data_IF_015601522014
#
_entry.id   IF_015601522014
#
_cell.length_a   1.000
_cell.length_b   1.000
_cell.length_c   1.000
_cell.angle_alpha   90.00
_cell.angle_beta   90.00
_cell.angle_gamma   90.00
#
_symmetry.space_group_name_H-M   'P 1'
#
loop_
_entity.id
_entity.type
_entity.pdbx_description
1 polymer ?
#
# COMPACT_ATOMS: atom_id res chain seq x y z
N UNK A 1 -11.45 9.87 3.76
CA UNK A 1 -9.67 10.20 4.61
C UNK A 1 -9.97 9.06 5.61
N UNK A 2 -8.82 8.42 5.80
CA UNK A 2 -9.12 7.61 6.80
C UNK A 2 -7.33 7.18 7.59
N UNK A 3 -7.18 7.78 8.22
CA UNK A 3 -6.29 8.39 9.38
C UNK A 3 -6.76 8.74 10.43
N UNK A 4 -6.49 7.32 11.45
CA UNK A 4 -7.14 7.12 12.75
C UNK A 4 -6.37 7.90 13.81
N UNK A 5 -6.38 8.53 14.58
CA UNK A 5 -6.02 9.62 15.80
C UNK A 5 -5.55 8.23 16.40
N UNK A 6 -3.86 8.85 16.85
CA UNK A 6 -3.43 7.66 18.08
C UNK A 6 -4.31 8.03 19.30
N UNK A 7 -3.77 7.19 20.46
CA UNK A 7 -4.37 7.36 21.76
C UNK A 7 -3.79 8.70 22.25
N UNK A 8 -2.65 9.23 21.56
CA UNK A 8 -2.12 10.69 22.80
C UNK A 8 -2.85 11.87 21.61
N UNK A 9 -3.96 11.59 20.85
CA UNK A 9 -4.76 12.48 20.13
C UNK A 9 -4.10 13.12 19.03
N UNK A 10 -2.95 12.88 19.36
CA UNK A 10 -1.88 13.76 18.13
C UNK A 10 -0.78 13.31 16.95
N UNK A 11 -1.20 11.48 17.72
CA UNK A 11 -0.16 10.78 16.37
C UNK A 11 -1.18 10.28 15.42
N UNK A 12 -1.09 9.73 13.91
CA UNK A 12 -2.03 9.72 13.26
C UNK A 12 -1.64 7.85 13.71
N UNK A 13 -2.38 6.65 13.74
CA UNK A 13 -2.06 5.39 14.14
C UNK A 13 -1.19 4.85 12.18
N UNK A 14 0.03 4.78 12.37
CA UNK A 14 0.73 4.29 11.73
C UNK A 14 1.17 3.00 11.77
N UNK A 15 0.76 2.38 13.36
CA UNK A 15 0.96 0.91 13.44
C UNK A 15 0.03 -0.02 12.13
N UNK A 16 0.88 -0.88 11.38
CA UNK A 16 0.38 -1.55 10.60
C UNK A 16 -1.03 -2.84 11.49
N UNK A 17 -1.73 -3.21 10.95
CA UNK A 17 -2.07 -4.70 11.23
C UNK A 17 -1.67 -5.75 10.62
N UNK A 18 -1.09 -7.07 11.76
CA UNK A 18 0.05 -7.95 11.09
C UNK A 18 -1.02 -9.45 11.35
N UNK A 19 -2.64 -9.07 12.07
CA UNK A 19 -3.68 -9.95 12.21
C UNK A 19 -4.09 -10.13 10.53
N UNK A 20 -4.77 -11.05 10.26
CA UNK A 20 -5.68 -11.32 9.13
C UNK A 20 -5.94 -9.64 8.80
N UNK A 21 -5.68 -9.38 7.68
CA UNK A 21 -6.17 -7.94 7.13
C UNK A 21 -6.75 -8.19 5.55
N UNK A 22 -7.62 -7.45 4.85
CA UNK A 22 -7.81 -7.49 3.56
C UNK A 22 -6.44 -5.99 2.73
N UNK A 23 -5.73 -6.21 2.16
CA UNK A 23 -4.84 -4.84 1.55
C UNK A 23 -6.05 -4.65 -0.56
N UNK A 24 -5.64 -3.33 -0.22
CA UNK A 24 -6.45 -3.32 -1.48
C UNK A 24 -6.11 -1.90 -1.98
N UNK A 25 -5.99 -1.34 -3.31
CA UNK A 25 -5.47 -0.38 -4.14
C UNK A 25 -6.48 0.92 -3.91
N UNK A 26 -6.37 1.63 -4.11
CA UNK A 26 -7.50 2.59 -4.36
C UNK A 26 -7.01 3.92 -5.17
N UNK A 27 -6.94 3.73 -6.52
CA UNK A 27 -6.12 4.74 -8.12
C UNK A 27 -7.01 5.72 -7.59
N UNK A 28 -7.94 6.06 -7.55
CA UNK A 28 -8.39 7.61 -7.40
C UNK A 28 -8.00 8.24 -5.79
N UNK A 29 -7.93 7.77 -4.70
CA UNK A 29 -7.55 8.07 -3.61
C UNK A 29 -6.10 8.40 -3.83
N UNK A 30 -5.13 7.34 -4.63
CA UNK A 30 -3.81 7.40 -4.59
C UNK A 30 -3.36 6.84 -2.92
N UNK A 31 -3.77 5.28 -2.61
CA UNK A 31 -3.55 5.16 -1.41
C UNK A 31 -3.65 3.86 -1.66
N UNK A 32 -2.75 3.09 -1.06
CA UNK A 32 -3.13 1.90 -0.62
C UNK A 32 -3.71 1.57 1.18
N UNK A 33 -4.61 0.59 1.12
CA UNK A 33 -5.20 0.72 2.41
C UNK A 33 -5.41 -0.69 3.00
N UNK A 34 -5.44 -1.06 3.91
CA UNK A 34 -5.19 -1.94 5.12
C UNK A 34 -6.91 -2.20 5.59
N UNK A 35 -7.54 -3.08 5.73
CA UNK A 35 -8.76 -3.37 6.49
C UNK A 35 -8.36 -4.18 7.38
N UNK A 36 -8.94 -4.31 8.67
CA UNK A 36 -9.04 -5.56 9.54
C UNK A 36 -10.67 -5.84 9.24
N UNK A 37 -10.02 -7.88 8.97
CA UNK A 37 -10.94 -8.69 8.62
C UNK A 37 -12.03 -8.81 9.56
N UNK A 38 -11.65 -8.90 11.03
CA UNK A 38 -12.51 -8.65 12.37
C UNK A 38 -13.21 -7.30 12.08
N UNK A 39 -12.99 -6.20 12.37
CA UNK A 39 -13.63 -5.28 12.56
C UNK A 39 -14.32 -4.66 11.50
N UNK A 40 -13.72 -4.52 10.05
CA UNK A 40 -14.00 -4.22 8.88
C UNK A 40 -13.75 -2.17 9.16
N UNK A 41 -12.95 -2.01 10.27
CA UNK A 41 -11.88 -0.84 10.24
C UNK A 41 -10.65 -0.76 8.82
N UNK A 42 -10.62 0.11 8.43
CA UNK A 42 -9.75 0.57 7.22
C UNK A 42 -8.75 1.66 7.55
N UNK A 43 -7.18 1.63 7.48
CA UNK A 43 -6.35 2.80 7.04
C UNK A 43 -5.69 2.51 6.22
N UNK A 44 -4.98 3.98 5.64
CA UNK A 44 -4.02 4.01 4.67
C UNK A 44 -2.76 3.43 5.13
N UNK A 45 -1.91 3.29 4.24
CA UNK A 45 -0.54 3.16 4.47
C UNK A 45 0.03 4.49 4.27
N UNK A 46 1.41 4.56 5.27
CA UNK A 46 2.28 6.07 5.10
C UNK A 46 2.72 5.44 4.00
N UNK A 47 2.44 5.95 2.82
CA UNK A 47 3.71 5.59 1.50
C UNK A 47 3.89 7.33 1.18
N UNK A 48 5.31 7.14 0.76
CA UNK A 48 5.43 8.43 -0.35
C UNK A 48 4.82 8.89 -1.20
N UNK A 49 3.53 9.72 -0.59
CA UNK A 49 2.52 10.43 -1.30
C UNK A 49 2.89 10.80 -2.90
N UNK A 50 1.83 10.51 -3.86
CA UNK A 50 1.77 10.36 -5.01
C UNK A 50 1.74 9.24 -6.02
N UNK A 51 1.05 8.40 -5.30
CA UNK A 51 0.96 6.96 -6.06
C UNK A 51 -0.10 7.00 -6.76
N UNK A 52 -0.17 5.88 -8.06
CA UNK A 52 -1.10 5.37 -8.44
C UNK A 52 -0.90 3.84 -8.67
N UNK A 53 -1.52 3.39 -7.47
CA UNK A 53 -1.48 2.19 -7.25
C UNK A 53 -2.66 1.46 -8.16
N UNK A 54 -2.33 0.35 -8.77
CA UNK A 54 -3.21 -0.30 -9.39
C UNK A 54 -3.67 -1.72 -8.80
N UNK A 55 -2.56 -2.39 -8.91
CA UNK A 55 -2.21 -4.13 -7.97
C UNK A 55 -1.25 -3.87 -6.72
N UNK A 56 -1.66 -4.44 -6.19
CA UNK A 56 -0.72 -4.47 -4.94
C UNK A 56 -0.72 -6.62 -4.46
N UNK A 57 -0.12 -6.54 -3.61
CA UNK A 57 0.41 -7.79 -2.85
C UNK A 57 1.59 -7.78 -1.92
N UNK A 58 1.34 -8.98 -1.01
CA UNK A 58 2.32 -8.55 0.14
C UNK A 58 2.67 -9.89 0.49
N UNK A 59 4.21 -9.48 1.00
CA UNK A 59 5.31 -10.84 1.52
C UNK A 59 4.83 -10.72 3.03
N UNK A 60 4.28 -11.66 3.22
CA UNK A 60 3.98 -11.93 5.18
C UNK A 60 5.94 -11.81 5.92
N UNK A 61 6.54 -12.41 4.45
CA UNK A 61 7.55 -13.58 5.53
C UNK A 61 8.50 -12.48 5.55
N UNK A 62 8.79 -11.01 4.92
CA UNK A 62 9.67 -10.44 4.50
C UNK A 62 9.03 -8.91 5.26
N UNK A 63 8.05 -9.01 5.29
CA UNK A 63 6.74 -7.36 5.71
C UNK A 63 6.69 -6.92 4.71
N UNK A 64 6.77 -6.99 3.15
CA UNK A 64 6.93 -5.84 2.03
C UNK A 64 5.66 -6.03 1.58
N UNK A 65 5.13 -4.93 1.25
CA UNK A 65 4.05 -4.49 -0.04
C UNK A 65 4.73 -4.21 -0.96
N UNK A 66 3.83 -4.73 -2.65
CA UNK A 66 4.55 -4.51 -3.58
C UNK A 66 3.15 -4.08 -4.29
N UNK A 67 3.02 -2.65 -5.17
CA UNK A 67 2.72 -2.42 -6.31
C UNK A 67 2.79 -1.80 -6.99
N UNK A 68 2.12 -1.64 -8.22
CA UNK A 68 2.67 -1.25 -9.40
C UNK A 68 1.98 0.62 -9.83
N UNK A 69 3.08 1.28 -10.06
CA UNK A 69 2.11 2.85 -10.16
C UNK A 69 2.11 3.09 -12.19
N UNK A 70 1.31 3.37 -12.27
CA UNK A 70 0.86 3.66 -13.48
C UNK A 70 1.41 4.90 -14.21
N UNK A 71 1.18 6.25 -12.79
CA UNK A 71 2.00 7.14 -13.48
C UNK A 71 3.28 6.88 -13.78
N UNK A 72 4.29 6.75 -12.42
CA UNK A 72 5.99 6.73 -12.72
C UNK A 72 5.83 5.45 -13.28
N UNK A 73 4.89 4.21 -13.98
CA UNK A 73 5.63 2.85 -14.69
C UNK A 73 6.76 1.96 -14.02
N UNK A 74 6.68 1.99 -12.69
CA UNK A 74 7.65 1.24 -11.65
C UNK A 74 6.28 0.50 -10.96
N UNK A 75 7.34 -0.96 -10.65
CA UNK A 75 6.82 -1.74 -9.50
C UNK A 75 7.70 -0.95 -8.31
N UNK A 76 7.34 -0.69 -7.15
CA UNK A 76 7.27 0.27 -5.72
C UNK A 76 7.15 -1.02 -4.89
N UNK A 77 8.01 -0.79 -3.73
CA UNK A 77 7.79 -1.72 -2.37
C UNK A 77 8.18 -0.74 -1.25
N UNK A 78 7.51 -1.62 -0.16
CA UNK A 78 7.92 -0.11 0.97
C UNK A 78 7.39 -1.90 2.30
N UNK A 79 7.86 -1.60 3.22
CA UNK A 79 7.61 -2.52 4.58
C UNK A 79 6.03 -1.83 4.73
N UNK A 80 5.56 -2.49 5.21
CA UNK A 80 3.99 -2.44 5.66
C UNK A 80 3.38 -1.55 6.58
N UNK A 81 4.72 -0.89 7.35
CA UNK A 81 4.70 0.62 8.08
C UNK A 81 4.86 1.28 7.27
N UNK A 82 5.17 1.38 6.10
CA UNK A 82 5.36 2.56 5.19
C UNK A 82 6.76 2.51 4.68
N UNK A 83 7.57 2.50 5.54
CA UNK A 83 9.03 2.56 5.58
C UNK A 83 9.83 2.20 4.43
N UNK A 84 10.51 2.24 4.38
CA UNK A 84 11.70 1.62 3.36
C UNK A 84 11.46 1.52 1.52
N UNK A 85 10.46 2.73 1.61
CA UNK A 85 9.96 2.59 0.21
C UNK A 85 11.19 2.91 -0.61
N UNK A 86 10.65 1.78 -1.89
CA UNK A 86 11.82 1.91 -3.07
C UNK A 86 11.31 1.11 -4.18
N UNK A 87 12.18 1.75 -5.03
CA UNK A 87 11.62 0.99 -6.87
C UNK A 87 12.52 0.17 -6.86
N UNK A 88 11.41 -1.27 -7.58
CA UNK A 88 11.97 -2.81 -6.95
C UNK A 88 12.67 -2.39 -9.08
N UNK A 89 11.58 -1.86 -10.25
CA UNK A 89 11.78 -2.43 -11.15
C UNK A 89 11.08 -1.25 -12.32
N UNK A 90 11.52 -0.73 -13.09
CA UNK A 90 10.79 -0.08 -14.06
C UNK A 90 9.74 -0.87 -15.29
N UNK A 91 8.61 -0.82 -15.22
CA UNK A 91 7.74 -1.20 -16.20
C UNK A 91 7.86 -1.29 -17.62
N UNK A 92 8.88 -1.78 -18.11
CA UNK A 92 8.61 -2.13 -19.64
C UNK A 92 7.21 -2.35 -20.05
N UNK A 93 6.56 -1.43 -21.54
CA UNK A 93 5.47 -1.72 -22.18
C UNK A 93 4.91 -2.84 -22.53
N UNK A 94 5.68 -4.08 -22.45
CA UNK A 94 5.33 -5.10 -22.43
C UNK A 94 4.93 -5.87 -21.48
N UNK A 95 5.77 -5.37 -20.34
CA UNK A 95 4.96 -5.63 -19.26
C UNK A 95 3.86 -5.40 -17.92
N UNK A 96 3.96 -3.99 -18.53
CA UNK A 96 2.43 -3.27 -18.49
C UNK A 96 1.52 -4.01 -18.43
N UNK A 97 0.95 -4.47 -20.16
CA UNK A 97 -0.08 -5.36 -20.32
C UNK A 97 -0.25 -6.84 -20.05
N UNK A 98 0.71 -7.63 -19.11
CA UNK A 98 0.70 -8.28 -18.40
C UNK A 98 -0.03 -8.66 -16.88
N UNK A 99 -0.08 -7.37 -16.37
CA UNK A 99 -1.36 -7.15 -15.36
C UNK A 99 -2.57 -7.49 -15.34
N UNK A 100 -3.16 -8.65 -15.46
CA UNK A 100 -4.24 -9.57 -15.15
C UNK A 100 -5.26 -8.45 -14.42
N UNK A 101 -6.27 -8.13 -14.78
CA UNK A 101 -7.37 -7.17 -14.08
C UNK A 101 -8.46 -8.96 -14.23
#
# INVERSE_FOLDING_TARGET
MGFQTGRDGTSCLTEPWYDNFLLFADTFQKQIYQMSTLTGQFKAIALSGHDNPISVDYDPEQGHIYWSDVAAKVLKRALLNGSEEEIVKLMSSSEYSSVCV
#
